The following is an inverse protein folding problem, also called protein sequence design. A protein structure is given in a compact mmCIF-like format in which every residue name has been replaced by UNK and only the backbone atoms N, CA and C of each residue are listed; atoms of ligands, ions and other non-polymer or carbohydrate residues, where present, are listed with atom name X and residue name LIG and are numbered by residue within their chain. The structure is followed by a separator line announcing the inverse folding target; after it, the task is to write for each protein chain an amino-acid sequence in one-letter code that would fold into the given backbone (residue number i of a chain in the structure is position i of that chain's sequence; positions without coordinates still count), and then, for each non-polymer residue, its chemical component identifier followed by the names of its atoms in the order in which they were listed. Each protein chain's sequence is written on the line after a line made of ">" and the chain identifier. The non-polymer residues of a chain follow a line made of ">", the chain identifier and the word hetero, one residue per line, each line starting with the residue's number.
data_IF_104829347328
#
_entry.id   IF_104829347328
#
_cell.length_a   1.000
_cell.length_b   1.000
_cell.length_c   1.000
_cell.angle_alpha   90.00
_cell.angle_beta   90.00
_cell.angle_gamma   90.00
#
_symmetry.space_group_name_H-M   'P 1'
#
loop_
_entity.id
_entity.type
_entity.pdbx_description
1 polymer ?
#
# COMPACT_ATOMS: atom_id res chain seq x y z
N UNK A 1 -31.67 25.10 48.74
CA UNK A 1 -30.37 25.32 49.06
C UNK A 1 -29.87 23.92 48.45
N UNK A 2 -30.33 23.27 47.29
CA UNK A 2 -29.86 21.78 46.64
C UNK A 2 -29.75 21.92 44.84
N UNK A 3 -29.50 23.01 44.49
CA UNK A 3 -29.17 23.51 43.22
C UNK A 3 -28.05 23.53 42.43
N UNK A 4 -26.99 23.05 43.64
CA UNK A 4 -25.64 23.64 43.15
C UNK A 4 -24.53 22.17 42.79
N UNK A 5 -25.25 21.05 42.28
CA UNK A 5 -24.55 19.60 42.82
C UNK A 5 -23.95 18.77 41.32
N UNK A 6 -24.65 19.07 40.18
CA UNK A 6 -24.23 18.49 38.85
C UNK A 6 -24.03 19.54 37.37
N UNK A 7 -22.97 20.05 37.77
CA UNK A 7 -22.16 20.48 37.00
C UNK A 7 -21.00 20.52 37.17
N UNK A 8 -20.20 19.14 36.89
CA UNK A 8 -18.94 18.43 36.35
C UNK A 8 -19.39 18.74 34.94
N UNK A 9 -18.14 19.85 34.59
CA UNK A 9 -18.29 19.90 32.62
C UNK A 9 -17.01 18.37 32.79
N UNK A 10 -17.86 17.62 31.88
CA UNK A 10 -17.00 16.23 31.33
C UNK A 10 -15.49 17.26 30.32
N UNK A 11 -14.92 17.22 30.47
CA UNK A 11 -13.83 17.68 29.92
C UNK A 11 -13.13 16.26 29.26
N UNK A 12 -13.72 15.57 28.24
CA UNK A 12 -13.31 14.67 27.37
C UNK A 12 -12.14 15.54 26.41
N UNK A 13 -11.29 14.63 25.90
CA UNK A 13 -10.47 15.22 24.74
C UNK A 13 -11.69 15.05 23.93
N UNK A 14 -11.60 16.24 22.90
CA UNK A 14 -12.50 16.82 21.48
C UNK A 14 -11.97 15.09 20.72
N UNK A 15 -13.40 14.66 20.02
CA UNK A 15 -13.26 13.93 19.12
C UNK A 15 -12.50 14.43 18.07
N UNK A 16 -11.33 13.97 17.76
CA UNK A 16 -10.17 14.10 16.33
C UNK A 16 -10.76 13.51 15.58
N UNK A 17 -11.84 13.00 15.70
CA UNK A 17 -12.57 12.00 14.34
C UNK A 17 -13.34 13.31 13.48
N UNK A 18 -13.21 13.64 12.16
CA UNK A 18 -14.32 14.49 11.48
C UNK A 18 -15.07 13.56 11.14
N UNK A 19 -16.35 14.20 11.61
CA UNK A 19 -17.69 13.38 11.76
C UNK A 19 -18.08 13.61 9.40
N UNK A 20 -17.72 12.37 9.20
CA UNK A 20 -17.47 12.12 7.84
C UNK A 20 -18.97 12.15 7.28
N UNK A 21 -19.95 12.00 8.33
CA UNK A 21 -21.08 11.46 7.69
C UNK A 21 -22.36 12.75 7.36
N UNK A 22 -21.56 13.92 6.87
CA UNK A 22 -22.02 15.02 5.91
C UNK A 22 -22.67 14.47 5.02
N UNK A 23 -23.77 14.09 4.29
CA UNK A 23 -24.07 13.87 2.40
C UNK A 23 -23.61 15.09 1.82
N UNK A 24 -22.45 15.05 0.71
CA UNK A 24 -22.10 16.28 0.46
C UNK A 24 -23.62 16.46 -0.16
N UNK A 25 -23.66 18.12 -0.76
CA UNK A 25 -24.39 19.03 -1.68
C UNK A 25 -25.23 17.79 -2.90
N UNK A 26 -26.08 18.06 -3.34
CA UNK A 26 -26.02 17.26 -4.93
C UNK A 26 -25.72 17.91 -5.75
N UNK A 27 -25.17 19.72 -5.88
CA UNK A 27 -24.24 20.04 -6.14
C UNK A 27 -22.87 19.50 -6.29
N UNK A 28 -22.21 19.01 -5.35
CA UNK A 28 -21.09 18.67 -5.28
C UNK A 28 -20.75 16.71 -6.38
N UNK A 29 -21.91 16.67 -6.51
CA UNK A 29 -21.81 15.36 -7.15
C UNK A 29 -21.29 15.32 -8.56
N UNK A 30 -22.05 16.40 -9.48
CA UNK A 30 -21.65 16.55 -10.77
C UNK A 30 -19.76 17.08 -11.00
N UNK A 31 -19.52 18.05 -9.87
CA UNK A 31 -18.51 18.63 -10.04
C UNK A 31 -17.64 17.24 -9.41
N UNK A 32 -17.64 16.22 -8.53
CA UNK A 32 -16.47 15.42 -7.99
C UNK A 32 -16.50 14.41 -9.61
N UNK A 33 -17.70 14.03 -10.19
CA UNK A 33 -17.56 13.41 -11.13
C UNK A 33 -16.67 14.09 -12.23
N UNK A 34 -16.84 14.96 -12.50
CA UNK A 34 -16.04 15.47 -13.50
C UNK A 34 -14.76 15.94 -13.03
N UNK A 35 -14.19 15.37 -12.18
CA UNK A 35 -12.99 15.65 -10.95
C UNK A 35 -12.17 14.60 -11.81
N UNK A 36 -12.77 13.50 -11.58
CA UNK A 36 -12.57 12.37 -11.64
C UNK A 36 -12.79 11.24 -13.22
N UNK A 37 -12.78 12.34 -14.15
CA UNK A 37 -13.33 12.43 -15.85
C UNK A 37 -14.34 11.21 -15.95
N UNK A 38 -15.09 10.84 -14.99
CA UNK A 38 -16.39 10.16 -15.54
C UNK A 38 -17.20 10.56 -16.30
N UNK A 39 -17.96 9.77 -17.02
CA UNK A 39 -19.20 10.43 -18.09
C UNK A 39 -20.57 9.57 -16.55
N UNK A 40 -21.69 10.23 -17.11
CA UNK A 40 -22.99 10.25 -16.44
C UNK A 40 -22.95 8.91 -16.64
N UNK A 41 -23.15 7.79 -17.91
CA UNK A 41 -23.34 6.95 -18.07
C UNK A 41 -22.23 5.70 -16.70
N UNK A 42 -20.67 6.02 -16.84
CA UNK A 42 -20.33 5.34 -16.19
C UNK A 42 -20.20 5.58 -14.43
N UNK A 43 -20.68 6.68 -14.31
CA UNK A 43 -20.76 6.71 -12.86
C UNK A 43 -22.48 6.16 -12.66
N UNK A 44 -23.30 6.39 -13.58
CA UNK A 44 -24.75 5.12 -13.45
C UNK A 44 -24.12 3.70 -13.13
N UNK A 45 -23.14 3.03 -13.84
CA UNK A 45 -22.78 1.37 -14.02
C UNK A 45 -22.06 1.34 -12.89
N UNK A 46 -21.14 2.53 -12.11
CA UNK A 46 -20.35 2.12 -10.88
C UNK A 46 -21.24 1.86 -9.58
N UNK A 47 -22.81 2.98 -9.53
CA UNK A 47 -23.31 2.97 -8.87
C UNK A 47 -24.81 2.35 -8.72
N UNK A 48 -24.35 1.43 -9.97
CA UNK A 48 -26.09 0.61 -10.14
C UNK A 48 -27.17 1.43 -10.28
N UNK A 49 -27.38 2.82 -10.91
CA UNK A 49 -28.41 3.21 -11.47
C UNK A 49 -28.42 3.67 -12.62
N UNK A 50 -29.36 4.39 -13.26
CA UNK A 50 -29.87 4.44 -14.40
C UNK A 50 -28.90 5.98 -14.83
N UNK A 51 -28.50 5.90 -16.09
CA UNK A 51 -27.65 7.27 -16.37
C UNK A 51 -29.07 8.02 -16.21
N UNK A 52 -30.28 8.09 -17.43
CA UNK A 52 -31.00 9.04 -17.00
C UNK A 52 -31.38 9.58 -15.72
N UNK A 53 -31.40 8.81 -14.22
CA UNK A 53 -31.61 9.47 -13.23
C UNK A 53 -30.54 10.64 -12.54
N UNK A 54 -29.42 9.96 -12.77
CA UNK A 54 -27.97 11.05 -12.76
C UNK A 54 -27.88 12.08 -13.82
N UNK A 55 -28.57 12.15 -15.10
CA UNK A 55 -28.57 13.40 -15.70
C UNK A 55 -29.79 13.86 -14.92
N UNK A 56 -30.97 13.77 -14.44
CA UNK A 56 -31.71 14.32 -13.87
C UNK A 56 -31.41 14.82 -12.41
N UNK A 57 -30.59 14.31 -11.53
CA UNK A 57 -29.79 14.89 -10.29
C UNK A 57 -29.29 16.08 -10.82
N UNK A 58 -27.98 16.15 -11.81
CA UNK A 58 -27.20 16.64 -12.27
C UNK A 58 -28.14 18.31 -12.66
N UNK A 59 -28.74 18.13 -13.44
CA UNK A 59 -29.82 19.22 -13.82
C UNK A 59 -30.80 19.87 -12.57
N UNK A 60 -30.73 18.88 -11.68
CA UNK A 60 -31.80 19.65 -10.47
C UNK A 60 -33.14 19.42 -10.70
N UNK A 61 -33.50 18.52 -11.86
CA UNK A 61 -34.87 18.03 -12.42
C UNK A 61 -35.94 16.98 -11.68
N UNK A 62 -34.87 15.87 -10.65
CA UNK A 62 -35.54 15.14 -9.21
C UNK A 62 -34.69 15.30 -8.02
N UNK A 63 -35.38 15.24 -7.22
CA UNK A 63 -35.00 15.06 -5.73
C UNK A 63 -34.42 13.78 -6.14
N UNK A 64 -33.24 12.90 -5.43
CA UNK A 64 -33.34 11.51 -5.76
C UNK A 64 -33.41 11.01 -3.95
N UNK A 65 -33.53 10.13 -3.88
CA UNK A 65 -33.72 9.27 -2.47
C UNK A 65 -32.17 9.01 -1.33
N UNK A 66 -32.14 9.14 -0.50
CA UNK A 66 -31.40 8.90 0.57
C UNK A 66 -30.37 7.62 -0.23
N UNK A 67 -31.32 6.35 -0.30
CA UNK A 67 -30.37 5.45 -1.19
C UNK A 67 -29.86 5.33 -2.55
N UNK A 68 -29.89 6.65 -3.37
CA UNK A 68 -29.23 6.86 -4.72
C UNK A 68 -28.24 7.53 -4.29
N UNK A 69 -28.89 8.74 -3.88
CA UNK A 69 -27.51 9.55 -3.15
C UNK A 69 -26.07 8.84 -2.54
N UNK A 70 -26.79 8.04 -1.53
CA UNK A 70 -25.27 6.92 -0.58
C UNK A 70 -24.93 6.43 -1.89
N UNK A 71 -25.97 5.60 -2.58
CA UNK A 71 -24.99 4.88 -4.02
C UNK A 71 -23.82 5.65 -4.64
N UNK A 72 -24.27 6.79 -5.31
CA UNK A 72 -23.24 8.02 -5.73
C UNK A 72 -22.02 8.37 -5.07
N UNK A 73 -22.79 8.33 -4.07
CA UNK A 73 -21.39 8.96 -3.05
C UNK A 73 -20.38 8.29 -2.81
N UNK A 74 -21.11 6.51 -2.35
CA UNK A 74 -20.22 5.79 -2.44
C UNK A 74 -19.16 5.30 -4.06
N UNK A 75 -19.94 5.49 -4.76
CA UNK A 75 -19.17 5.70 -5.96
C UNK A 75 -18.17 6.03 -6.37
N UNK A 76 -18.39 7.53 -5.96
CA UNK A 76 -17.24 8.85 -6.31
C UNK A 76 -16.19 8.69 -5.54
N UNK A 77 -16.45 8.21 -4.27
CA UNK A 77 -15.37 7.81 -3.25
C UNK A 77 -14.69 6.81 -3.65
N UNK A 78 -15.11 5.74 -4.03
CA UNK A 78 -13.80 4.77 -4.16
C UNK A 78 -13.30 4.70 -5.36
N UNK A 79 -13.80 5.87 -6.55
CA UNK A 79 -13.20 6.02 -7.61
C UNK A 79 -12.45 7.13 -7.07
N UNK A 80 -12.62 7.85 -6.51
CA UNK A 80 -11.23 9.21 -5.54
C UNK A 80 -10.26 8.44 -5.06
N UNK A 81 -10.62 7.30 -4.52
CA UNK A 81 -9.46 6.93 -3.51
C UNK A 81 -8.68 6.09 -4.58
N UNK A 82 -8.60 5.36 -5.57
CA UNK A 82 -8.06 4.83 -6.85
C UNK A 82 -7.55 5.84 -7.31
N UNK A 83 -7.45 7.04 -7.90
CA UNK A 83 -6.87 7.91 -8.57
C UNK A 83 -6.16 9.10 -7.67
N UNK A 84 -6.31 9.06 -6.54
CA UNK A 84 -5.33 9.93 -5.26
C UNK A 84 -4.50 9.32 -4.58
N UNK A 85 -4.40 7.91 -4.60
CA UNK A 85 -3.24 7.27 -3.98
C UNK A 85 -2.38 6.70 -5.02
N UNK A 86 -1.26 6.97 -4.57
CA UNK A 86 -0.21 6.77 -5.18
C UNK A 86 -0.13 5.35 -5.30
N UNK A 87 0.31 4.69 -6.44
CA UNK A 87 0.40 3.35 -6.70
C UNK A 87 2.33 3.07 -6.50
N UNK A 88 2.22 1.86 -6.02
CA UNK A 88 3.36 0.93 -5.70
C UNK A 88 4.48 1.49 -6.59
N UNK A 89 4.18 1.95 -7.92
CA UNK A 89 5.52 1.69 -9.41
C UNK A 89 5.93 3.62 -9.06
N UNK A 90 5.57 4.38 -8.82
CA UNK A 90 5.58 5.40 -8.37
C UNK A 90 6.49 5.82 -7.21
N UNK A 91 6.56 4.99 -6.43
CA UNK A 91 7.09 4.84 -4.96
C UNK A 91 8.59 4.09 -4.92
N UNK A 92 8.29 2.62 -5.60
CA UNK A 92 9.18 1.70 -5.37
C UNK A 92 10.77 2.12 -5.90
N UNK A 93 11.81 2.05 -5.25
CA UNK A 93 13.21 1.69 -5.91
C UNK A 93 13.68 0.90 -7.14
N UNK A 94 14.26 1.28 -7.82
CA UNK A 94 14.95 0.48 -9.11
C UNK A 94 16.17 0.77 -9.01
N UNK A 95 17.47 0.08 -10.26
CA UNK A 95 16.95 -1.60 -10.01
C UNK A 95 16.83 -2.40 -8.82
N UNK A 96 16.10 -3.38 -9.06
CA UNK A 96 16.17 -4.80 -8.25
C UNK A 96 18.03 -4.74 -8.02
N UNK A 97 18.27 -5.08 -6.75
CA UNK A 97 19.53 -5.01 -6.66
C UNK A 97 19.38 -6.74 -5.78
N UNK A 98 19.77 -7.77 -6.16
CA UNK A 98 19.83 -9.20 -5.88
C UNK A 98 20.81 -9.99 -5.90
N UNK A 99 20.61 -11.42 -5.44
CA UNK A 99 22.16 -12.23 -5.44
C UNK A 99 21.20 -13.39 -5.87
N UNK A 100 22.39 -13.86 -6.57
CA UNK A 100 22.23 -15.42 -7.43
C UNK A 100 22.14 -16.64 -5.94
N UNK A 101 21.02 -17.87 -6.11
CA UNK A 101 21.09 -18.67 -4.88
C UNK A 101 22.69 -19.60 -4.76
N UNK A 102 23.40 -19.26 -5.81
CA UNK A 102 24.64 -20.20 -6.29
C UNK A 102 25.80 -19.30 -5.69
N UNK A 103 25.36 -17.98 -5.63
CA UNK A 103 26.80 -17.14 -5.15
C UNK A 103 26.88 -17.38 -3.28
N UNK A 104 28.32 -17.23 -2.85
CA UNK A 104 28.47 -17.42 -1.66
C UNK A 104 28.28 -16.17 -0.85
N UNK A 105 28.00 -16.69 0.55
CA UNK A 105 26.96 -15.31 1.66
C UNK A 105 28.01 -14.39 1.83
N UNK A 106 29.16 -14.56 1.83
CA UNK A 106 30.22 -13.38 1.63
C UNK A 106 29.71 -12.78 0.36
N UNK A 107 29.83 -13.08 -0.57
CA UNK A 107 29.24 -12.33 -1.37
C UNK A 107 28.06 -11.20 -1.56
N UNK A 108 26.94 -12.02 -0.86
CA UNK A 108 25.67 -10.85 -0.86
C UNK A 108 25.88 -9.85 1.05
N UNK A 109 26.85 -10.30 1.60
CA UNK A 109 27.21 -9.32 2.78
C UNK A 109 27.39 -8.39 2.30
N UNK A 110 29.01 -8.24 1.30
CA UNK A 110 30.04 -7.39 0.39
C UNK A 110 28.69 -6.27 -0.33
N UNK A 111 27.15 -6.87 -0.75
CA UNK A 111 27.04 -6.27 -1.48
C UNK A 111 25.94 -5.63 -0.66
N UNK A 112 25.29 -5.84 0.76
CA UNK A 112 24.79 -4.98 1.42
C UNK A 112 25.65 -4.08 1.47
N UNK A 113 26.34 -4.62 2.00
CA UNK A 113 27.47 -3.18 2.83
C UNK A 113 27.96 -2.20 1.32
N UNK A 114 27.79 -2.40 0.72
CA UNK A 114 28.58 -1.52 -0.34
C UNK A 114 27.26 -1.06 -0.81
N UNK A 115 25.64 -1.20 -0.60
CA UNK A 115 24.99 -0.43 -1.01
C UNK A 115 23.75 -0.12 0.15
N UNK A 116 24.43 -0.21 1.66
CA UNK A 116 23.74 -0.07 2.46
C UNK A 116 22.39 -0.50 2.96
N UNK A 117 22.28 -1.88 2.46
CA UNK A 117 21.20 -2.53 2.33
C UNK A 117 21.54 -3.93 3.54
N UNK A 118 20.12 -4.09 4.35
CA UNK A 118 20.02 -5.15 5.43
C UNK A 118 19.68 -6.41 5.13
N UNK A 119 19.17 -6.20 3.57
CA UNK A 119 18.78 -7.71 2.63
C UNK A 119 18.75 -7.41 1.08
N UNK A 120 18.58 -8.92 0.58
CA UNK A 120 19.01 -8.88 -0.51
C UNK A 120 18.03 -10.33 -1.21
N UNK A 121 16.95 -9.62 -2.44
CA UNK A 121 16.02 -10.90 -2.86
C UNK A 121 17.13 -11.64 -3.52
N UNK A 122 16.70 -13.07 -3.55
CA UNK A 122 17.44 -14.12 -4.31
C UNK A 122 17.06 -14.70 -5.10
N UNK A 123 17.68 -14.55 -6.81
CA UNK A 123 17.17 -14.97 -8.28
C UNK A 123 17.42 -16.06 -8.46
N UNK A 124 16.92 -17.06 -9.31
CA UNK A 124 16.45 -17.78 -10.05
C UNK A 124 16.59 -17.93 -11.87
N UNK A 125 16.56 -17.79 -12.56
CA UNK A 125 15.99 -18.08 -13.57
C UNK A 125 14.67 -17.15 -14.03
N UNK A 126 15.30 -15.68 -14.14
CA UNK A 126 14.65 -14.29 -13.26
C UNK A 126 13.00 -14.56 -12.61
N UNK A 127 13.21 -15.43 -11.63
CA UNK A 127 11.82 -15.35 -10.14
C UNK A 127 12.94 -15.30 -9.28
N UNK A 128 11.91 -14.64 -8.06
CA UNK A 128 12.43 -14.74 -7.02
C UNK A 128 12.35 -15.93 -6.45
N UNK A 129 13.51 -16.76 -5.65
CA UNK A 129 13.53 -18.08 -4.90
C UNK A 129 13.79 -18.01 -3.58
N UNK A 130 13.80 -16.64 -2.64
CA UNK A 130 14.39 -16.44 -1.65
C UNK A 130 14.41 -15.59 -1.29
N UNK A 131 15.26 -15.09 -0.24
CA UNK A 131 15.43 -13.30 0.76
C UNK A 131 16.96 -13.80 1.27
N UNK A 132 17.65 -13.31 1.54
CA UNK A 132 19.18 -13.52 2.34
C UNK A 132 18.97 -12.13 3.36
N UNK A 133 19.31 -12.03 4.66
CA UNK A 133 19.42 -10.24 5.42
C UNK A 133 20.39 -10.96 6.43
N UNK A 134 20.96 -9.60 7.22
CA UNK A 134 21.53 -9.25 8.00
C UNK A 134 21.58 -9.85 9.04
N UNK A 135 19.83 -10.11 9.35
CA UNK A 135 19.10 -10.72 10.72
C UNK A 135 19.31 -12.04 10.57
N UNK A 136 19.50 -12.84 9.13
CA UNK A 136 19.27 -14.25 8.74
C UNK A 136 20.48 -14.91 9.24
N UNK A 137 21.71 -14.25 8.69
CA UNK A 137 23.28 -14.55 9.17
C UNK A 137 23.44 -14.60 10.66
N UNK A 138 22.90 -13.39 11.29
CA UNK A 138 23.36 -13.15 12.86
C UNK A 138 22.40 -13.98 13.62
N UNK A 139 21.08 -14.71 13.10
CA UNK A 139 20.31 -15.46 13.91
C UNK A 139 21.02 -16.67 14.15
N UNK A 140 21.40 -17.28 13.11
CA UNK A 140 22.74 -18.63 12.87
C UNK A 140 23.71 -18.67 13.92
N UNK A 141 24.40 -17.45 13.71
CA UNK A 141 25.77 -17.32 14.21
C UNK A 141 25.44 -17.28 15.64
N UNK A 142 24.14 -16.37 16.35
CA UNK A 142 23.98 -16.88 17.24
C UNK A 142 23.89 -17.87 18.14
N UNK A 143 22.93 -18.96 17.40
CA UNK A 143 22.94 -20.55 17.61
C UNK A 143 23.84 -21.57 17.87
N UNK A 144 25.45 -20.47 17.32
CA UNK A 144 26.43 -21.41 17.10
C UNK A 144 27.30 -21.84 16.17
N UNK A 145 26.47 -21.24 15.13
CA UNK A 145 26.83 -21.54 13.77
C UNK A 145 28.38 -21.07 13.46
N UNK A 146 29.91 -21.07 13.39
CA UNK A 146 30.58 -20.32 12.75
C UNK A 146 30.61 -19.49 11.86
N UNK A 147 30.80 -17.97 12.06
CA UNK A 147 30.54 -17.40 11.26
C UNK A 147 31.31 -17.22 9.63
N UNK A 148 32.65 -17.51 10.09
CA UNK A 148 33.32 -18.09 8.44
C UNK A 148 33.28 -19.44 7.91
N UNK A 149 32.55 -20.43 8.57
CA UNK A 149 31.60 -21.52 7.67
C UNK A 149 30.31 -20.85 7.14
N UNK A 150 29.71 -19.92 7.41
CA UNK A 150 28.59 -19.88 7.24
C UNK A 150 28.43 -18.49 5.71
N UNK A 151 29.40 -17.97 6.27
CA UNK A 151 30.56 -16.84 4.75
C UNK A 151 30.31 -17.51 4.16
N UNK A 152 30.95 -18.64 3.89
CA UNK A 152 31.74 -19.78 2.55
C UNK A 152 30.30 -20.40 2.63
N UNK A 153 29.84 -20.63 3.20
CA UNK A 153 28.32 -21.05 1.88
C UNK A 153 27.75 -20.48 1.14
N UNK A 154 27.06 -20.98 0.61
CA UNK A 154 25.96 -20.62 -0.85
C UNK A 154 24.70 -20.28 0.04
N UNK A 155 24.42 -18.89 -0.74
CA UNK A 155 22.75 -18.26 -0.08
C UNK A 155 21.84 -19.74 -0.44
N UNK A 156 21.70 -20.52 -1.27
CA UNK A 156 20.73 -20.92 -1.15
C UNK A 156 20.64 -21.93 0.05
N UNK A 157 21.58 -22.50 0.91
CA UNK A 157 21.69 -23.33 2.04
C UNK A 157 21.19 -22.07 3.50
N UNK A 158 21.32 -20.70 3.33
CA UNK A 158 20.61 -20.08 4.52
C UNK A 158 20.13 -19.38 4.28
N UNK A 159 19.16 -19.07 2.67
CA UNK A 159 18.20 -18.06 2.41
C UNK A 159 17.27 -18.58 2.88
N UNK A 160 16.33 -17.27 3.46
CA UNK A 160 14.46 -17.06 3.96
C UNK A 160 13.92 -17.37 2.65
N UNK A 161 12.43 -17.62 2.96
CA UNK A 161 11.23 -17.47 2.23
C UNK A 161 11.87 -16.09 0.90
N UNK A 162 11.05 -16.56 -0.42
CA UNK A 162 10.68 -15.59 -1.09
C UNK A 162 10.08 -14.36 -0.48
N UNK A 163 10.30 -12.92 -1.14
CA UNK A 163 9.62 -11.53 -0.68
C UNK A 163 8.24 -11.70 -1.26
N UNK A 164 7.25 -11.20 -0.76
CA UNK A 164 5.95 -11.07 -1.43
C UNK A 164 6.17 -10.22 -2.33
N UNK A 165 5.27 -10.69 -3.06
CA UNK A 165 4.92 -9.74 -4.74
C UNK A 165 3.35 -9.01 -5.04
N UNK A 166 3.87 -7.42 -5.58
CA UNK A 166 2.45 -7.29 -5.85
C UNK A 166 2.68 -6.74 -7.26
N UNK A 167 1.61 -6.10 -7.74
CA UNK A 167 1.94 -5.49 -9.22
C UNK A 167 1.70 -4.04 -9.07
N UNK A 168 2.70 -3.29 -10.22
CA UNK A 168 3.04 -2.64 -10.16
C UNK A 168 1.62 -1.54 -10.27
N UNK A 169 0.44 -1.79 -10.44
CA UNK A 169 -0.77 -0.88 -9.80
C UNK A 169 -1.31 -0.93 -9.06
N UNK A 170 -0.74 -1.78 -8.34
CA UNK A 170 -1.36 -1.49 -6.47
C UNK A 170 -1.43 -0.67 -5.72
N UNK A 171 -2.58 -0.19 -5.17
CA UNK A 171 -2.07 0.86 -4.03
C UNK A 171 -1.43 0.84 -3.18
N UNK A 172 -0.24 1.61 -2.88
CA UNK A 172 0.24 1.92 -1.70
C UNK A 172 -0.05 1.43 -0.38
N UNK A 173 -1.42 1.97 0.13
CA UNK A 173 -1.82 1.48 1.11
C UNK A 173 -2.50 -0.15 1.63
N UNK A 174 -2.27 -0.60 0.59
CA UNK A 174 -2.46 -1.97 0.75
C UNK A 174 -1.33 -2.71 0.75
N UNK A 175 -0.26 -2.48 0.85
CA UNK A 175 1.03 -2.96 1.06
C UNK A 175 1.93 -2.68 2.11
N UNK A 176 1.13 -1.73 3.15
CA UNK A 176 1.61 -0.93 4.31
C UNK A 176 1.48 -2.36 5.28
N UNK A 177 0.41 -3.44 5.46
CA UNK A 177 0.44 -4.77 6.05
C UNK A 177 1.80 -5.70 5.58
N UNK A 178 1.68 -5.85 4.34
CA UNK A 178 3.04 -6.87 3.91
C UNK A 178 3.90 -6.46 4.40
N UNK A 179 4.93 -5.12 4.57
CA UNK A 179 5.86 -4.27 5.14
C UNK A 179 5.90 -4.67 6.98
N UNK A 180 5.08 -4.40 7.68
CA UNK A 180 4.76 -4.96 8.46
C UNK A 180 5.63 -5.99 9.29
N UNK A 181 5.06 -7.22 8.24
CA UNK A 181 5.43 -8.45 8.36
C UNK A 181 6.62 -8.92 7.84
N UNK A 182 7.25 -8.10 6.82
CA UNK A 182 8.68 -8.45 5.66
C UNK A 182 9.35 -7.34 5.78
N UNK A 183 10.68 -7.58 5.25
CA UNK A 183 11.35 -6.63 5.34
C UNK A 183 11.16 -6.00 3.84
N UNK A 184 10.63 -6.37 2.53
CA UNK A 184 10.60 -5.91 1.73
C UNK A 184 9.44 -6.57 0.59
N UNK A 185 8.74 -5.42 -0.43
CA UNK A 185 7.79 -6.59 -1.24
C UNK A 185 8.22 -6.22 -2.18
N UNK A 186 8.12 -7.17 -3.53
CA UNK A 186 9.21 -6.66 -4.71
C UNK A 186 7.65 -6.48 -6.07
N UNK A 187 7.82 -5.85 -6.75
CA UNK A 187 7.16 -5.17 -7.41
C UNK A 187 7.66 -5.75 -8.66
N UNK A 188 6.11 -6.36 -9.07
CA UNK A 188 6.29 -7.10 -10.55
C UNK A 188 5.55 -6.09 -11.71
N UNK A 189 5.47 -6.55 -12.79
CA UNK A 189 4.89 -6.33 -14.09
C UNK A 189 5.21 -7.34 -15.20
N UNK A 190 3.69 -8.30 -14.98
CA UNK A 190 3.70 -9.92 -15.57
C UNK A 190 4.64 -10.70 -14.12
N UNK A 191 5.76 -11.79 -14.71
CA UNK A 191 6.39 -12.11 -14.27
C UNK A 191 7.65 -11.78 -13.63
N UNK A 192 7.92 -10.32 -14.27
CA UNK A 192 8.91 -9.66 -14.24
C UNK A 192 8.87 -9.00 -12.66
N UNK A 193 10.41 -8.80 -12.05
CA UNK A 193 10.46 -8.17 -10.79
C UNK A 193 10.88 -6.89 -11.42
N UNK A 194 10.25 -5.45 -11.01
CA UNK A 194 10.34 -4.37 -11.99
C UNK A 194 10.96 -3.62 -10.56
N UNK A 195 10.89 -3.40 -9.62
CA UNK A 195 11.19 -2.35 -8.41
C UNK A 195 11.02 -3.60 -6.95
N UNK A 196 11.56 -2.52 -6.14
CA UNK A 196 11.46 -3.32 -4.72
C UNK A 196 10.72 -2.07 -3.90
N UNK A 197 9.45 -2.41 -2.93
CA UNK A 197 9.49 -1.27 -2.06
C UNK A 197 9.91 -1.77 -0.85
N UNK A 198 10.54 -1.21 0.37
CA UNK A 198 10.86 -1.31 1.50
C UNK A 198 10.41 -0.07 2.63
N UNK A 199 10.66 -0.63 3.95
CA UNK A 199 10.45 0.24 5.15
C UNK A 199 10.93 2.19 4.87
N UNK A 200 11.79 1.66 3.67
CA UNK A 200 12.32 3.45 3.94
C UNK A 200 12.24 3.90 3.04
N UNK A 201 11.42 3.20 1.92
CA UNK A 201 10.47 4.51 0.57
C UNK A 201 9.08 4.93 1.33
N UNK A 202 8.46 4.27 2.40
CA UNK A 202 7.27 4.65 2.93
C UNK A 202 7.77 6.06 3.52
N UNK A 203 8.87 6.96 4.40
CA UNK A 203 9.49 8.06 4.59
C UNK A 203 9.58 8.39 3.05
N UNK A 204 9.69 8.12 2.07
CA UNK A 204 10.03 9.19 0.74
C UNK A 204 8.58 9.81 0.05
N UNK A 205 7.50 8.85 0.68
CA UNK A 205 6.10 9.73 0.09
C UNK A 205 6.16 10.87 1.09
N UNK A 206 6.47 11.81 0.30
CA UNK A 206 5.60 13.31 0.86
C UNK A 206 4.06 13.57 0.82
N UNK A 207 3.27 13.74 2.02
CA UNK A 207 2.27 14.24 1.72
C UNK A 207 2.17 15.81 1.22
#
# INVERSE_FOLDING_TARGET
>A
MLENLFRREYQGPEPSVPCRFMLPSLDEIPKQRKALRLTQSRLAELAGVSQSIIAKIESGTVDPSYSIVKRLVDALERQSVDTTRPKVSAIMSRPVISVSRMQLVRDAVDLMKKRGYSQLPVFEGGRCVGSISEKTILDRAARGESLDLLLNNRVRDIMDSPLPTVGEDTPFESVLGLLQGNYGVLVTRGENAIGILTKSDILKVKR
#
